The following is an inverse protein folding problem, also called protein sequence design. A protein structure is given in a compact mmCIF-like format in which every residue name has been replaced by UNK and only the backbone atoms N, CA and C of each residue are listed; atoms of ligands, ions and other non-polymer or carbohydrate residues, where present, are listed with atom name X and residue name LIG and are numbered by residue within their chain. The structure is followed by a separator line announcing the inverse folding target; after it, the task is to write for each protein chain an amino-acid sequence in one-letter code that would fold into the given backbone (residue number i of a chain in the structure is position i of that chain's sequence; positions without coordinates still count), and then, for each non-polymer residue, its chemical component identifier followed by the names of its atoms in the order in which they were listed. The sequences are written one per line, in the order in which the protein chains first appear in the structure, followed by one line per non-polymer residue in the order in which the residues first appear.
data_IF_976866607019
#
_entry.id   IF_976866607019
#
_cell.length_a   1.000
_cell.length_b   1.000
_cell.length_c   1.000
_cell.angle_alpha   90.00
_cell.angle_beta   90.00
_cell.angle_gamma   90.00
#
_symmetry.space_group_name_H-M   'P 1'
#
loop_
_entity.id
_entity.type
_entity.pdbx_description
1 polymer ?
#
# COMPACT_ATOMS: atom_id res chain seq x y z
N UNK A 1 28.48 -28.45 11.81
CA UNK A 1 27.74 -26.83 11.35
C UNK A 1 27.36 -26.78 10.05
N UNK A 2 26.15 -27.13 9.92
CA UNK A 2 25.31 -26.99 8.41
C UNK A 2 25.35 -25.58 7.99
N UNK A 3 26.31 -25.31 6.64
CA UNK A 3 26.57 -24.16 5.72
C UNK A 3 25.29 -24.30 4.34
N UNK A 4 24.56 -23.70 5.02
CA UNK A 4 23.57 -23.07 3.35
C UNK A 4 23.81 -22.03 2.49
N UNK A 5 23.11 -22.43 1.30
CA UNK A 5 23.67 -20.83 0.29
C UNK A 5 22.18 -20.77 0.58
N UNK A 6 22.59 -19.19 0.84
CA UNK A 6 21.03 -18.47 0.26
C UNK A 6 20.69 -18.33 -1.53
N UNK A 7 19.52 -18.24 -1.39
CA UNK A 7 19.32 -18.46 -2.95
C UNK A 7 18.65 -17.25 -3.57
N UNK A 8 18.92 -16.29 -2.99
CA UNK A 8 18.70 -14.81 -3.16
C UNK A 8 19.92 -14.36 -3.29
N UNK A 9 20.77 -13.83 -2.46
CA UNK A 9 22.45 -13.74 -2.40
C UNK A 9 23.59 -14.44 -2.76
N UNK A 10 23.40 -15.55 -2.89
CA UNK A 10 24.60 -16.32 -3.27
C UNK A 10 25.61 -16.46 -2.07
N UNK A 11 25.86 -16.08 -0.91
CA UNK A 11 26.56 -16.06 0.27
C UNK A 11 25.98 -17.14 0.84
N UNK A 12 26.93 -17.76 1.34
CA UNK A 12 27.43 -18.93 2.58
C UNK A 12 26.56 -18.32 3.60
N UNK A 13 25.31 -19.20 4.53
CA UNK A 13 25.15 -19.09 5.62
C UNK A 13 24.62 -20.07 6.94
N UNK A 14 25.08 -19.65 7.98
CA UNK A 14 24.72 -20.89 8.95
C UNK A 14 22.92 -20.90 8.97
N UNK A 15 22.86 -22.44 9.26
CA UNK A 15 21.61 -23.30 8.83
C UNK A 15 20.63 -23.11 9.79
N UNK A 16 21.39 -22.28 11.25
CA UNK A 16 21.03 -22.41 12.50
C UNK A 16 20.30 -20.79 12.48
N UNK A 17 20.50 -19.99 11.38
CA UNK A 17 19.72 -18.61 11.48
C UNK A 17 17.86 -18.77 10.45
N UNK A 18 16.68 -18.30 11.24
CA UNK A 18 15.94 -18.77 10.81
C UNK A 18 16.15 -17.82 9.05
N UNK A 19 16.83 -16.66 8.97
CA UNK A 19 17.13 -15.32 8.34
C UNK A 19 18.68 -15.41 7.43
N UNK A 20 18.66 -15.22 6.35
CA UNK A 20 20.00 -14.94 5.97
C UNK A 20 20.58 -13.55 6.39
N UNK A 21 21.35 -13.19 7.03
CA UNK A 21 21.61 -11.98 7.59
C UNK A 21 22.53 -10.52 6.72
N UNK A 22 23.38 -11.61 5.38
CA UNK A 22 23.38 -10.57 4.54
C UNK A 22 22.38 -10.14 3.39
N UNK A 23 21.29 -10.58 3.07
CA UNK A 23 20.13 -10.18 3.02
C UNK A 23 19.35 -8.71 3.44
N UNK A 24 18.90 -7.95 2.99
CA UNK A 24 18.27 -6.64 3.97
C UNK A 24 16.55 -7.55 3.88
N UNK A 25 16.06 -7.26 4.87
CA UNK A 25 14.95 -7.36 5.61
C UNK A 25 13.87 -7.54 4.19
N UNK A 26 12.97 -8.64 4.35
CA UNK A 26 11.58 -8.64 3.43
C UNK A 26 11.21 -7.04 4.13
N UNK A 27 10.72 -6.31 3.20
CA UNK A 27 9.59 -5.04 3.26
C UNK A 27 8.62 -5.30 4.46
N UNK A 28 8.72 -4.96 5.66
CA UNK A 28 7.20 -5.10 6.99
C UNK A 28 6.30 -4.43 6.11
N UNK A 29 6.14 -3.60 5.11
CA UNK A 29 4.66 -3.43 4.57
C UNK A 29 4.70 -3.82 2.80
N UNK A 30 3.57 -4.22 3.25
CA UNK A 30 2.49 -4.66 1.82
C UNK A 30 2.46 -3.20 1.21
N UNK A 31 3.44 -3.45 0.15
CA UNK A 31 3.06 -2.71 -1.28
C UNK A 31 1.85 -2.62 -1.84
N UNK A 32 1.42 -3.69 -2.05
CA UNK A 32 0.13 -4.49 -2.63
C UNK A 32 -1.13 -3.52 -2.36
N UNK A 33 -1.04 -3.19 -0.44
CA UNK A 33 -2.17 -2.82 -0.04
C UNK A 33 -2.38 -1.41 0.00
N UNK A 34 -1.03 -0.75 -0.16
CA UNK A 34 -1.34 0.64 -0.90
C UNK A 34 -1.46 1.59 -1.83
N UNK A 35 -1.42 0.10 -3.25
CA UNK A 35 -1.79 0.56 -4.60
C UNK A 35 -2.91 0.46 -4.59
N UNK A 36 -3.65 -0.88 -3.76
CA UNK A 36 -5.59 -1.18 -3.29
C UNK A 36 -5.49 0.12 -2.80
N UNK A 37 -5.36 0.27 -1.98
CA UNK A 37 -5.76 2.16 -1.24
C UNK A 37 -6.48 3.05 -2.22
N UNK A 38 -4.64 3.63 -2.52
CA UNK A 38 -4.56 4.28 -3.66
C UNK A 38 -6.03 4.32 -4.83
N UNK A 39 -6.28 2.61 -5.50
CA UNK A 39 -7.30 2.47 -6.53
C UNK A 39 -8.26 2.57 -5.89
N UNK A 40 -9.00 2.47 -4.98
CA UNK A 40 -10.08 2.17 -4.03
C UNK A 40 -10.28 3.90 -3.97
N UNK A 41 -9.52 4.69 -3.47
CA UNK A 41 -9.57 6.38 -4.06
C UNK A 41 -9.83 6.32 -4.40
N UNK A 42 -9.28 6.21 -5.77
CA UNK A 42 -9.49 7.20 -7.19
C UNK A 42 -10.72 6.32 -7.52
N UNK A 43 -11.81 5.38 -7.38
CA UNK A 43 -12.61 5.04 -7.69
C UNK A 43 -13.84 5.88 -6.90
N UNK A 44 -13.62 5.85 -5.59
CA UNK A 44 -14.33 6.98 -4.72
C UNK A 44 -15.25 8.31 -5.00
N UNK A 45 -13.27 9.07 -5.37
CA UNK A 45 -12.96 10.36 -5.49
C UNK A 45 -14.36 10.96 -6.43
N UNK A 46 -14.33 10.71 -7.59
CA UNK A 46 -15.66 11.38 -8.75
C UNK A 46 -17.20 10.95 -8.04
N UNK A 47 -17.44 9.91 -7.27
CA UNK A 47 -18.67 9.95 -6.45
C UNK A 47 -19.07 11.06 -5.53
N UNK A 48 -17.77 11.01 -4.86
CA UNK A 48 -17.53 12.52 -3.44
C UNK A 48 -17.91 13.46 -4.47
N UNK A 49 -17.24 13.87 -5.86
CA UNK A 49 -17.34 14.96 -6.13
C UNK A 49 -18.43 14.97 -6.63
N UNK A 50 -19.36 14.48 -6.92
CA UNK A 50 -20.30 14.62 -7.79
C UNK A 50 -21.79 14.88 -6.48
N UNK A 51 -21.39 14.35 -5.30
CA UNK A 51 -22.05 14.28 -4.24
C UNK A 51 -21.59 15.82 -3.66
N UNK A 52 -20.71 16.58 -3.66
CA UNK A 52 -20.35 17.72 -2.88
C UNK A 52 -20.97 18.67 -4.43
N UNK A 53 -20.83 18.51 -5.63
CA UNK A 53 -21.57 19.29 -6.40
C UNK A 53 -22.82 19.81 -6.44
N UNK A 54 -23.48 18.49 -6.12
CA UNK A 54 -25.01 18.50 -5.84
C UNK A 54 -25.41 18.97 -4.40
N UNK A 55 -24.70 19.41 -3.56
CA UNK A 55 -24.94 19.93 -2.15
C UNK A 55 -24.77 21.53 -2.02
N UNK A 56 -23.73 21.50 -2.90
CA UNK A 56 -23.24 23.17 -3.33
C UNK A 56 -24.40 23.90 -3.89
N UNK A 57 -24.82 22.98 -5.23
CA UNK A 57 -25.95 23.55 -5.95
C UNK A 57 -26.98 23.98 -4.76
N UNK A 58 -27.84 22.97 -4.15
CA UNK A 58 -28.93 23.21 -3.16
C UNK A 58 -28.48 24.53 -1.96
N UNK A 59 -27.32 24.39 -1.83
CA UNK A 59 -27.09 25.46 -0.48
C UNK A 59 -27.28 26.45 -1.30
N UNK A 60 -26.45 26.79 -2.63
CA UNK A 60 -26.64 28.09 -3.45
C UNK A 60 -27.93 28.53 -3.72
N UNK A 61 -29.27 27.23 -4.14
CA UNK A 61 -30.76 27.79 -4.54
C UNK A 61 -31.08 28.13 -3.17
N UNK A 62 -30.63 27.12 -1.79
CA UNK A 62 -31.80 27.53 -0.20
C UNK A 62 -30.88 28.93 0.06
N UNK A 63 -29.87 29.98 -0.24
CA UNK A 63 -29.58 30.89 -0.03
C UNK A 63 -29.31 31.87 -0.70
N UNK A 64 -30.08 31.60 -1.81
CA UNK A 64 -30.70 32.71 -3.01
C UNK A 64 -31.60 33.21 -2.99
N UNK A 65 -32.86 32.52 -1.85
CA UNK A 65 -34.23 32.76 -1.50
C UNK A 65 -34.04 33.92 -0.57
#
# INVERSE_FOLDING_TARGET
MDLKLCPKCRRPFLANNEYCPHCPPPPTWNQESLVNLGCLLATILPLFGMILFWLLLLFGFLFRI
#
